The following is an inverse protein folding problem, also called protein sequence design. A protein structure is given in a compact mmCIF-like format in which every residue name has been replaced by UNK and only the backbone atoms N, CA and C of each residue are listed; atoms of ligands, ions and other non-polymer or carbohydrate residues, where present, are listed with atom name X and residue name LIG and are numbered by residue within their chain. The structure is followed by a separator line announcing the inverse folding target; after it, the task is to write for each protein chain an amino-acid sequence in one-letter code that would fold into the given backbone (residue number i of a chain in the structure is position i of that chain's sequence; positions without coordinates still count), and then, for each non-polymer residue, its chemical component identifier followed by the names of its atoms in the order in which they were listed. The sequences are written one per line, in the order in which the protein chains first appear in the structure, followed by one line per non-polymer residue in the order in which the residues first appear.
data_IF_133287750454
#
_entry.id   IF_133287750454
#
_cell.length_a   1.000
_cell.length_b   1.000
_cell.length_c   1.000
_cell.angle_alpha   90.00
_cell.angle_beta   90.00
_cell.angle_gamma   90.00
#
_symmetry.space_group_name_H-M   'P 1'
#
loop_
_entity.id
_entity.type
_entity.pdbx_description
1 polymer ?
#
# COMPACT_ATOMS: atom_id res chain seq x y z
N UNK A 1 -20.32 -12.18 23.97
CA UNK A 1 -19.71 -10.75 23.37
C UNK A 1 -18.55 -10.92 21.93
N UNK A 2 -19.38 -10.90 21.10
CA UNK A 2 -18.29 -11.09 20.21
C UNK A 2 -18.11 -9.94 19.17
N UNK A 3 -17.15 -9.16 20.20
CA UNK A 3 -16.57 -7.96 19.11
C UNK A 3 -15.64 -8.61 18.04
N UNK A 4 -16.73 -8.31 16.89
CA UNK A 4 -15.97 -8.18 15.38
C UNK A 4 -15.28 -7.05 15.61
N UNK A 5 -13.89 -6.80 15.54
CA UNK A 5 -13.74 -5.74 14.81
C UNK A 5 -14.25 -4.89 13.95
N UNK A 6 -14.86 -4.29 14.20
CA UNK A 6 -15.12 -2.86 13.50
C UNK A 6 -14.33 -2.80 12.47
N UNK A 7 -13.95 -3.10 11.31
CA UNK A 7 -13.79 -2.50 10.12
C UNK A 7 -14.05 -1.14 10.39
N UNK A 8 -13.67 -0.11 10.58
CA UNK A 8 -13.82 1.31 10.53
C UNK A 8 -14.55 1.04 8.65
N UNK A 9 -15.74 1.94 8.86
CA UNK A 9 -16.30 2.37 7.36
C UNK A 9 -15.67 3.41 7.07
N UNK A 10 -13.94 3.89 6.98
CA UNK A 10 -13.51 4.27 6.71
C UNK A 10 -13.12 4.20 5.41
N UNK A 11 -13.25 5.43 4.27
CA UNK A 11 -13.15 4.70 2.68
C UNK A 11 -11.27 4.46 2.29
N UNK A 12 -11.66 3.14 1.85
CA UNK A 12 -10.25 2.95 0.79
C UNK A 12 -10.24 4.56 0.05
N UNK A 13 -8.90 5.04 0.22
CA UNK A 13 -8.10 5.72 -0.72
C UNK A 13 -7.40 5.36 -1.43
N UNK A 14 -7.58 5.97 -3.03
CA UNK A 14 -6.88 5.68 -4.33
C UNK A 14 -5.73 7.03 -4.49
N UNK A 15 -4.67 6.42 -4.80
CA UNK A 15 -3.85 7.36 -4.78
C UNK A 15 -2.59 6.89 -5.96
N UNK A 16 -2.33 7.18 -6.71
CA UNK A 16 -1.44 7.19 -7.67
C UNK A 16 -0.13 7.79 -7.14
N UNK A 17 1.09 6.59 -7.58
CA UNK A 17 2.58 6.69 -7.03
C UNK A 17 3.42 6.92 -7.94
N UNK A 18 4.40 8.10 -8.65
CA UNK A 18 5.35 7.42 -9.58
C UNK A 18 6.61 6.80 -9.31
N UNK A 19 7.00 5.58 -9.63
CA UNK A 19 8.02 5.17 -8.75
C UNK A 19 9.10 4.62 -10.10
N UNK A 20 10.51 5.09 -9.90
CA UNK A 20 11.05 5.12 -11.05
C UNK A 20 10.40 4.97 -12.13
N UNK A 21 9.65 6.04 -12.62
CA UNK A 21 9.24 6.04 -14.05
C UNK A 21 8.29 5.61 -14.40
N UNK A 22 7.63 4.80 -13.00
CA UNK A 22 6.86 3.85 -13.42
C UNK A 22 5.20 4.30 -13.04
N UNK A 23 3.72 4.54 -12.85
CA UNK A 23 2.46 4.88 -12.62
C UNK A 23 2.39 3.77 -11.54
N UNK A 24 2.11 3.09 -10.91
CA UNK A 24 1.71 2.47 -9.16
C UNK A 24 0.26 2.91 -8.69
N UNK A 25 -0.75 2.22 -9.18
CA UNK A 25 -2.25 2.54 -8.66
C UNK A 25 -1.94 2.17 -7.17
N UNK A 26 -2.05 2.96 -5.78
CA UNK A 26 -1.68 2.27 -4.68
C UNK A 26 -3.54 2.78 -3.86
N UNK A 27 -3.78 1.42 -3.33
CA UNK A 27 -5.04 1.29 -2.26
C UNK A 27 -4.81 1.53 -0.89
N UNK A 28 -5.13 2.61 -0.16
CA UNK A 28 -4.98 2.29 1.16
C UNK A 28 -6.20 2.36 1.92
N UNK A 29 -6.08 1.77 2.79
CA UNK A 29 -7.44 1.01 3.37
C UNK A 29 -7.17 1.21 5.11
N UNK A 30 -7.89 1.68 5.85
CA UNK A 30 -7.76 1.73 7.17
C UNK A 30 -8.24 0.36 7.71
N UNK A 31 -7.44 -0.39 8.50
CA UNK A 31 -7.30 -1.47 9.31
C UNK A 31 -8.23 -1.38 10.35
N UNK A 32 -7.58 -0.31 11.30
CA UNK A 32 -8.20 0.08 12.68
C UNK A 32 -7.78 1.54 12.90
N UNK A 33 -8.52 1.82 14.25
CA UNK A 33 -8.71 3.60 14.24
C UNK A 33 -7.40 4.01 14.21
N UNK A 34 -6.11 3.40 14.63
CA UNK A 34 -4.61 4.48 13.98
C UNK A 34 -4.10 3.47 13.29
N UNK A 35 -4.23 2.72 11.96
CA UNK A 35 -3.44 1.67 11.51
C UNK A 35 -4.12 1.90 9.89
N UNK A 36 -3.39 1.96 8.84
CA UNK A 36 -3.53 1.98 7.64
C UNK A 36 -2.44 0.83 7.02
N UNK A 37 -3.33 0.28 5.84
CA UNK A 37 -2.76 -0.29 4.62
C UNK A 37 -2.66 -0.13 3.44
N UNK A 38 -1.43 -0.03 3.17
CA UNK A 38 -1.55 0.69 1.46
C UNK A 38 -1.06 -1.09 0.43
N UNK A 39 -1.60 -1.43 -0.50
CA UNK A 39 -1.72 -2.44 -1.08
C UNK A 39 -1.66 -1.54 -2.77
N UNK A 40 -0.58 -2.14 -3.36
CA UNK A 40 -1.27 -1.54 -5.31
C UNK A 40 -2.63 -2.44 -5.09
N UNK A 41 -3.33 -1.22 -5.79
CA UNK A 41 -4.60 -1.54 -6.65
C UNK A 41 -3.70 -2.34 -7.95
N UNK A 42 -3.51 -3.65 -8.12
CA UNK A 42 -3.48 -4.37 -9.25
C UNK A 42 -4.48 -4.80 -10.28
N UNK A 43 -4.39 -4.54 -11.46
CA UNK A 43 -5.34 -5.09 -12.31
C UNK A 43 -4.92 -6.74 -12.76
N UNK A 44 -5.67 -7.40 -12.06
CA UNK A 44 -5.68 -9.61 -12.77
C UNK A 44 -4.42 -10.19 -12.87
N UNK A 45 -3.07 -9.86 -11.93
CA UNK A 45 -2.36 -10.84 -12.04
C UNK A 45 -1.42 -11.04 -10.53
N UNK A 46 -1.44 -12.32 -10.18
CA UNK A 46 -0.90 -12.66 -8.96
C UNK A 46 0.40 -12.21 -8.79
N UNK A 47 0.35 -11.11 -7.68
CA UNK A 47 1.82 -11.19 -7.21
C UNK A 47 1.05 -10.50 -5.80
N UNK A 48 1.03 -11.12 -4.70
CA UNK A 48 1.36 -10.40 -3.46
C UNK A 48 2.32 -9.77 -3.10
N UNK A 49 2.06 -8.33 -3.52
CA UNK A 49 2.84 -7.63 -3.22
C UNK A 49 2.73 -7.55 -1.51
N UNK A 50 3.33 -7.60 -0.40
CA UNK A 50 2.76 -7.17 0.82
C UNK A 50 2.53 -6.59 1.16
N UNK A 51 1.28 -6.33 1.90
CA UNK A 51 1.06 -5.28 2.13
C UNK A 51 1.90 -4.19 3.31
N UNK A 52 1.58 -2.92 3.50
CA UNK A 52 2.62 -1.73 4.15
C UNK A 52 1.37 -1.74 4.86
N UNK A 53 2.13 -0.98 6.40
CA UNK A 53 1.38 -1.01 7.71
C UNK A 53 1.87 0.69 7.74
N UNK A 54 0.95 1.30 8.05
CA UNK A 54 1.37 2.99 8.41
C UNK A 54 0.21 3.72 9.83
N UNK A 55 0.61 4.52 10.84
CA UNK A 55 -0.13 4.62 11.06
C UNK A 55 -0.91 5.80 10.39
N UNK A 56 -0.97 6.69 9.83
CA UNK A 56 -1.65 7.21 8.61
C UNK A 56 -1.64 7.13 7.31
N UNK A 57 -2.50 7.40 6.54
CA UNK A 57 -2.60 7.13 5.26
C UNK A 57 -1.34 7.32 4.47
N UNK A 58 -0.68 8.35 4.33
CA UNK A 58 0.41 8.76 3.86
C UNK A 58 1.86 8.33 4.35
N UNK A 59 1.79 8.08 5.56
CA UNK A 59 3.00 6.90 6.32
C UNK A 59 2.71 5.36 5.52
N UNK A 60 1.63 4.92 5.07
CA UNK A 60 1.51 3.45 4.78
C UNK A 60 2.18 3.81 3.00
N UNK A 61 1.76 4.68 2.45
CA UNK A 61 1.96 5.43 1.04
C UNK A 61 3.11 5.55 1.05
N UNK A 62 3.76 5.96 1.55
CA UNK A 62 5.58 6.28 1.65
C UNK A 62 6.06 4.89 1.69
N UNK A 63 5.89 4.60 2.65
CA UNK A 63 6.24 2.83 2.91
C UNK A 63 6.54 1.69 1.70
N UNK A 64 5.28 2.06 1.06
CA UNK A 64 4.87 1.49 -0.11
C UNK A 64 6.11 1.80 -0.87
N UNK A 65 5.72 3.01 -1.31
CA UNK A 65 6.79 3.86 -2.56
C UNK A 65 7.92 3.63 -2.38
N UNK A 66 8.87 3.74 -1.35
CA UNK A 66 9.73 3.59 -0.47
C UNK A 66 10.49 2.49 -1.38
N UNK A 67 9.76 1.47 -0.84
CA UNK A 67 9.68 0.16 -1.06
C UNK A 67 9.96 -0.58 -2.82
N UNK A 68 8.71 -0.33 -3.28
CA UNK A 68 8.61 -0.33 -4.63
C UNK A 68 10.26 -0.07 -5.97
N UNK A 69 10.97 1.80 -4.87
CA UNK A 69 11.46 2.19 -5.27
C UNK A 69 13.09 1.32 -5.08
N UNK A 70 12.86 0.66 -4.26
CA UNK A 70 13.96 -0.17 -3.39
C UNK A 70 13.96 -1.67 -4.91
N UNK A 71 12.34 -2.42 -4.79
CA UNK A 71 12.85 -3.82 -5.60
C UNK A 71 12.45 -3.67 -6.43
N UNK A 72 11.82 -2.11 -7.57
CA UNK A 72 11.71 -1.71 -8.55
C UNK A 72 13.16 -1.52 -9.26
N UNK A 73 14.07 -0.88 -8.35
CA UNK A 73 15.92 -1.00 -9.05
C UNK A 73 16.20 -2.28 -9.44
N UNK A 74 16.24 -2.10 -10.86
CA UNK A 74 16.64 -3.98 -11.87
C UNK A 74 18.26 -3.62 -10.85
N UNK A 75 18.61 -4.94 -10.36
CA UNK A 75 19.76 -5.03 -10.26
C UNK A 75 21.13 -4.52 -10.58
N UNK A 76 21.63 -3.07 -10.43
CA UNK A 76 23.00 -3.24 -11.74
C UNK A 76 23.38 -4.29 -11.73
N UNK A 77 23.29 -5.09 -12.88
CA UNK A 77 24.67 -5.84 -13.22
C UNK A 77 26.08 -5.20 -13.71
N UNK A 78 26.60 -5.31 -12.41
CA UNK A 78 27.97 -5.36 -12.16
C UNK A 78 28.74 -6.57 -12.38
#
# INVERSE_FOLDING_TARGET
MNTMPQTPTAKAIRRTGLVNGRSYAIEIVPIAMSRWRARLAQRGTTNAVMPFYGSTPDEAFERLTAWLARVGRPAAHG
#
